data_IF_037021737853
#
_entry.id   IF_037021737853
#
_cell.length_a   1.000
_cell.length_b   1.000
_cell.length_c   1.000
_cell.angle_alpha   90.00
_cell.angle_beta   90.00
_cell.angle_gamma   90.00
#
_symmetry.space_group_name_H-M   'P 1'
#
loop_
_entity.id
_entity.type
_entity.pdbx_description
1 polymer ?
#
# COMPACT_ATOMS: atom_id res chain seq x y z
N UNK A 1 -9.34 -1.26 16.01
CA UNK A 1 -9.33 -2.48 15.11
C UNK A 1 -9.46 -3.93 15.27
N UNK A 2 -9.84 -4.30 15.51
CA UNK A 2 -9.61 -6.01 15.59
C UNK A 2 -8.69 -6.24 14.10
N UNK A 3 -7.73 -7.02 14.61
CA UNK A 3 -6.64 -7.98 13.72
C UNK A 3 -7.02 -9.67 13.72
N UNK A 4 -7.31 -10.18 12.60
CA UNK A 4 -7.47 -11.51 12.80
C UNK A 4 -7.12 -12.25 11.57
N UNK A 5 -6.30 -13.37 11.91
CA UNK A 5 -5.65 -14.56 10.65
C UNK A 5 -6.48 -15.28 9.95
N UNK A 6 -7.88 -15.64 10.52
CA UNK A 6 -8.91 -16.50 10.56
C UNK A 6 -10.06 -16.26 10.87
N UNK A 7 -11.27 -16.42 9.38
CA UNK A 7 -12.53 -16.38 9.59
C UNK A 7 -13.07 -16.91 11.09
N UNK A 8 -13.21 -18.13 11.46
CA UNK A 8 -13.47 -18.77 12.82
C UNK A 8 -13.04 -17.79 13.72
N UNK A 9 -12.06 -17.39 13.63
CA UNK A 9 -11.62 -16.26 14.83
C UNK A 9 -12.68 -14.99 15.18
N UNK A 10 -13.44 -14.44 14.12
CA UNK A 10 -14.75 -13.73 14.51
C UNK A 10 -15.28 -13.91 15.73
N UNK A 11 -15.36 -12.78 16.58
CA UNK A 11 -15.87 -12.99 18.06
C UNK A 11 -17.78 -13.37 17.46
N UNK A 12 -17.88 -14.25 18.50
CA UNK A 12 -19.50 -14.11 18.51
C UNK A 12 -20.37 -13.59 18.70
N UNK A 13 -19.94 -12.73 19.30
CA UNK A 13 -21.28 -11.21 19.47
C UNK A 13 -21.10 -10.33 18.31
N UNK A 14 -20.14 -10.43 17.51
CA UNK A 14 -19.49 -10.13 16.17
C UNK A 14 -20.65 -10.59 15.05
N UNK A 15 -20.74 -11.52 15.32
CA UNK A 15 -21.12 -12.78 14.25
C UNK A 15 -22.91 -12.66 14.51
N UNK A 16 -23.38 -12.29 15.82
CA UNK A 16 -24.73 -12.62 16.14
C UNK A 16 -25.67 -11.04 16.18
N UNK A 17 -24.32 -9.89 16.12
CA UNK A 17 -24.77 -8.35 15.85
C UNK A 17 -25.12 -8.64 14.00
N UNK A 18 -24.50 -9.72 13.56
CA UNK A 18 -24.45 -9.41 11.91
C UNK A 18 -23.36 -8.45 11.20
N UNK A 19 -23.11 -8.58 10.34
CA UNK A 19 -22.33 -7.73 9.79
C UNK A 19 -22.16 -7.19 8.34
N UNK A 20 -21.57 -6.05 7.50
CA UNK A 20 -21.38 -5.21 6.30
C UNK A 20 -20.10 -6.26 6.25
N UNK A 21 -19.30 -6.54 4.86
CA UNK A 21 -18.40 -7.29 4.51
C UNK A 21 -18.28 -6.71 3.40
N UNK A 22 -16.63 -6.32 3.17
CA UNK A 22 -16.25 -6.73 1.79
C UNK A 22 -14.57 -7.48 1.43
N UNK A 23 -14.04 -7.79 0.61
CA UNK A 23 -13.19 -8.68 -0.10
C UNK A 23 -12.50 -7.80 -1.28
N UNK A 24 -11.29 -8.14 -1.08
CA UNK A 24 -9.79 -7.58 -1.83
C UNK A 24 -8.92 -7.28 -1.09
N UNK A 25 -7.40 -7.38 -2.09
CA UNK A 25 -6.44 -7.86 -1.74
C UNK A 25 -6.01 -5.97 -0.73
N UNK A 26 -6.45 -5.18 -1.23
CA UNK A 26 -6.48 -4.03 -0.37
C UNK A 26 -4.73 -3.01 -1.03
N UNK A 27 -4.28 -3.79 -1.66
CA UNK A 27 -2.80 -3.76 -2.13
C UNK A 27 -2.66 -2.09 -2.68
N UNK A 28 -1.64 -1.26 -2.12
CA UNK A 28 -1.56 0.18 -1.82
C UNK A 28 -2.56 1.31 -1.57
N UNK A 29 -3.71 0.92 -1.29
CA UNK A 29 -5.09 1.84 -0.78
C UNK A 29 -5.48 2.57 -1.63
N UNK A 30 -5.31 2.43 -2.77
CA UNK A 30 -5.77 3.63 -4.06
C UNK A 30 -6.81 4.14 -3.82
N UNK A 31 -7.17 5.33 -4.36
CA UNK A 31 -8.99 5.69 -3.99
C UNK A 31 -9.68 5.20 -4.02
N UNK A 32 -9.77 4.29 -4.99
CA UNK A 32 -11.20 3.03 -5.66
C UNK A 32 -11.56 2.23 -3.93
N UNK A 33 -10.31 2.07 -3.58
CA UNK A 33 -10.16 0.65 -2.33
C UNK A 33 -10.97 1.99 -0.89
N UNK A 34 -10.19 2.80 -0.88
CA UNK A 34 -11.23 3.94 0.02
C UNK A 34 -12.29 4.15 0.15
N UNK A 35 -12.91 4.45 -1.40
CA UNK A 35 -14.21 4.76 -1.85
C UNK A 35 -15.20 3.35 -1.26
N UNK A 36 -14.64 2.30 -1.41
CA UNK A 36 -15.23 0.80 -1.22
C UNK A 36 -15.09 1.01 0.44
N UNK A 37 -14.36 1.13 1.48
CA UNK A 37 -14.14 1.25 2.83
C UNK A 37 -15.44 1.80 3.20
N UNK A 38 -15.41 3.72 2.62
CA UNK A 38 -15.98 4.57 3.33
C UNK A 38 -17.58 3.95 3.07
N UNK A 39 -18.14 3.24 1.58
CA UNK A 39 -19.52 2.77 2.08
C UNK A 39 -19.68 1.75 2.81
N UNK A 40 -18.23 0.50 3.26
CA UNK A 40 -18.88 -0.08 3.95
C UNK A 40 -18.97 0.26 5.24
N UNK A 41 -18.40 1.11 5.81
CA UNK A 41 -18.31 1.37 6.98
C UNK A 41 -19.61 2.47 6.98
N UNK A 42 -20.01 3.20 6.11
CA UNK A 42 -21.30 3.61 5.71
C UNK A 42 -22.34 2.69 6.35
N UNK A 43 -22.45 1.55 5.30
CA UNK A 43 -23.22 0.85 5.21
C UNK A 43 -23.53 -0.16 7.22
N UNK A 44 -22.05 -0.50 7.35
CA UNK A 44 -22.63 -0.92 8.58
C UNK A 44 -22.79 0.43 9.57
N UNK A 45 -22.42 1.40 10.14
CA UNK A 45 -22.98 2.31 10.80
C UNK A 45 -24.86 2.42 10.86
N UNK A 46 -25.34 2.38 9.28
CA UNK A 46 -26.65 2.24 9.14
C UNK A 46 -27.27 1.78 9.38
N UNK A 47 -26.57 0.58 9.72
CA UNK A 47 -27.58 -0.33 10.08
C UNK A 47 -27.24 -1.47 10.89
N UNK A 48 -26.69 -0.73 12.54
CA UNK A 48 -25.88 -1.17 13.62
C UNK A 48 -25.17 -2.74 13.07
N UNK A 49 -24.21 -2.94 12.08
CA UNK A 49 -24.19 -4.10 12.06
C UNK A 49 -21.88 -3.92 12.30
N UNK A 50 -21.46 -4.77 12.19
CA UNK A 50 -19.70 -4.93 12.16
C UNK A 50 -19.48 -4.28 10.77
N UNK A 51 -18.35 -3.62 10.77
CA UNK A 51 -17.57 -4.03 9.18
C UNK A 51 -16.52 -4.79 8.65
N UNK A 52 -16.25 -5.59 8.42
CA UNK A 52 -15.64 -6.54 8.33
C UNK A 52 -14.85 -6.33 6.63
N UNK A 53 -13.91 -6.27 6.96
CA UNK A 53 -12.32 -6.20 5.78
C UNK A 53 -12.22 -7.91 5.58
N UNK A 54 -12.35 -8.70 4.82
CA UNK A 54 -10.93 -9.81 4.18
C UNK A 54 -10.17 -9.87 3.79
N UNK A 55 -8.89 -9.64 3.57
CA UNK A 55 -7.86 -9.77 2.77
C UNK A 55 -6.99 -10.68 2.88
N UNK A 56 -6.16 -10.40 1.81
CA UNK A 56 -5.68 -12.01 2.17
C UNK A 56 -3.82 -11.69 2.04
N UNK A 57 -3.14 -12.75 2.68
CA UNK A 57 -1.37 -12.86 2.71
C UNK A 57 -0.92 -14.04 2.87
N UNK A 58 -0.11 -14.29 1.48
CA UNK A 58 0.18 -13.93 1.03
C UNK A 58 -0.83 -13.56 -0.26
N UNK A 59 -0.02 -12.75 -1.72
CA UNK A 59 -1.02 -12.15 -2.32
C UNK A 59 -1.66 -13.05 -3.42
N UNK A 60 -2.74 -13.89 -3.78
CA UNK A 60 -3.79 -14.65 -4.20
C UNK A 60 -2.59 -15.32 -5.35
N UNK A 61 -2.30 -14.44 -6.05
CA UNK A 61 -1.12 -14.45 -7.43
C UNK A 61 0.18 -15.10 -6.93
N UNK A 62 1.00 -14.89 -5.65
CA UNK A 62 2.41 -15.62 -5.30
C UNK A 62 1.83 -16.78 -5.12
N UNK A 63 0.70 -17.36 -4.69
CA UNK A 63 0.24 -18.85 -4.14
C UNK A 63 0.37 -19.52 -6.02
N UNK A 64 -0.90 -19.04 -6.73
CA UNK A 64 -1.42 -19.62 -7.81
C UNK A 64 -0.02 -19.33 -8.84
N UNK A 65 0.39 -18.30 -9.17
CA UNK A 65 0.87 -18.19 -10.30
C UNK A 65 2.42 -16.92 -10.06
N UNK A 66 3.18 -17.56 -9.20
CA UNK A 66 4.33 -16.78 -8.43
C UNK A 66 4.99 -15.89 -9.55
N UNK A 67 5.64 -16.57 -10.75
CA UNK A 67 6.21 -15.53 -11.61
C UNK A 67 5.34 -14.63 -12.54
N UNK A 68 3.68 -14.75 -12.05
CA UNK A 68 3.10 -13.47 -12.77
C UNK A 68 2.55 -12.66 -11.38
N UNK A 69 3.12 -12.89 -10.03
CA UNK A 69 2.87 -12.26 -8.96
C UNK A 69 3.23 -10.80 -8.55
N UNK A 70 2.24 -9.94 -8.77
CA UNK A 70 2.80 -8.47 -8.91
C UNK A 70 3.83 -8.25 -7.52
N UNK A 71 4.83 -6.85 -8.03
CA UNK A 71 5.47 -6.29 -6.83
C UNK A 71 4.25 -5.47 -5.61
N UNK A 72 4.20 -6.02 -4.64
CA UNK A 72 3.60 -5.51 -3.50
C UNK A 72 3.78 -3.87 -3.01
N UNK A 73 2.42 -3.25 -3.34
CA UNK A 73 2.83 -1.29 -3.78
C UNK A 73 2.92 -1.04 -2.04
N UNK A 74 2.23 -2.14 -1.24
CA UNK A 74 2.32 -1.78 0.72
C UNK A 74 2.71 -2.85 1.11
N UNK A 75 3.25 -3.20 2.62
CA UNK A 75 3.41 -4.48 3.48
C UNK A 75 1.97 -4.95 3.32
N UNK A 76 2.01 -5.77 4.54
CA UNK A 76 0.53 -6.14 5.30
C UNK A 76 0.38 -5.10 5.97
N UNK A 77 1.33 -4.61 7.24
CA UNK A 77 1.31 -3.90 8.43
C UNK A 77 0.80 -2.23 7.68
N UNK A 78 1.27 -1.69 6.37
CA UNK A 78 1.18 -0.87 6.07
C UNK A 78 -0.22 -0.58 5.48
N UNK A 79 -0.95 -1.72 4.87
CA UNK A 79 -2.25 -1.60 4.71
C UNK A 79 -3.12 -2.30 5.67
N UNK A 80 -3.29 -3.03 7.09
CA UNK A 80 -3.86 -2.95 7.84
C UNK A 80 -3.52 -1.41 8.79
N UNK A 81 -2.92 -0.35 8.71
CA UNK A 81 -2.75 0.73 9.36
C UNK A 81 -3.87 1.43 8.11
N UNK A 82 -3.75 1.36 7.48
CA UNK A 82 -4.71 1.64 6.33
C UNK A 82 -5.98 1.55 5.94
N UNK A 83 -6.13 0.35 6.94
CA UNK A 83 -7.65 -0.18 7.01
C UNK A 83 -8.37 0.31 8.32
N UNK A 84 -7.33 0.43 8.94
CA UNK A 84 -7.88 1.24 10.50
C UNK A 84 -7.71 2.17 10.32
N UNK A 85 -7.15 3.39 9.86
CA UNK A 85 -7.32 4.58 9.28
C UNK A 85 -8.85 4.91 8.55
N UNK A 86 -8.99 3.98 7.72
CA UNK A 86 -10.38 3.89 7.24
C UNK A 86 -11.88 3.95 8.56
N UNK A 87 -11.89 3.21 9.40
CA UNK A 87 -12.72 3.04 10.82
C UNK A 87 -13.28 1.56 10.31
N UNK A 88 -12.31 0.42 9.76
CA UNK A 88 -12.99 -0.95 10.15
C UNK A 88 -13.08 -1.26 11.33
N UNK A 89 -14.01 -1.70 11.19
CA UNK A 89 -14.22 -2.05 13.04
C UNK A 89 -13.22 -3.88 12.80
N UNK A 90 -13.02 -5.09 11.83
CA UNK A 90 -12.51 -5.80 11.87
C UNK A 90 -11.79 -6.18 10.38
N UNK A 91 -10.67 -6.60 10.57
CA UNK A 91 -9.80 -7.05 9.74
C UNK A 91 -9.36 -8.64 9.86
N UNK A 92 -9.50 -9.52 8.66
CA UNK A 92 -9.46 -10.41 8.48
C UNK A 92 -8.17 -10.87 7.08
N UNK A 93 -6.88 -10.84 7.75
CA UNK A 93 -5.74 -10.78 7.53
C UNK A 93 -5.45 -12.70 6.67
N UNK A 94 -6.18 -13.60 6.04
CA UNK A 94 -6.56 -14.29 5.96
C UNK A 94 -4.92 -15.07 4.96
N UNK A 95 -4.53 -16.19 5.35
CA UNK A 95 -3.36 -16.78 4.67
C UNK A 95 -4.27 -17.24 3.14
N UNK A 96 -3.72 -16.85 1.97
CA UNK A 96 -4.19 -17.83 0.56
C UNK A 96 -3.43 -18.93 0.19
N UNK A 97 -4.61 -19.66 0.16
CA UNK A 97 -4.40 -21.27 0.06
C UNK A 97 -4.33 -21.82 -0.99
N UNK A 98 -3.72 -23.13 -1.77
CA UNK A 98 -4.47 -23.94 -2.48
C UNK A 98 -6.28 -24.17 -2.11
N UNK A 99 -6.46 -24.84 -0.74
CA UNK A 99 -7.52 -25.45 -0.52
C UNK A 99 -8.46 -24.01 -0.33
N UNK A 100 -7.95 -23.26 -0.28
CA UNK A 100 -9.17 -21.98 -0.28
C UNK A 100 -9.19 -21.27 -1.98
N UNK A 101 -8.53 -21.56 -2.62
CA UNK A 101 -8.42 -20.98 -4.10
C UNK A 101 -9.64 -22.43 -4.88
N UNK A 102 -9.62 -23.24 -3.79
CA UNK A 102 -10.49 -24.50 -4.72
C UNK A 102 -11.49 -24.52 -4.11
N UNK A 103 -11.91 -23.68 -3.29
CA UNK A 103 -13.72 -23.53 -3.03
C UNK A 103 -14.81 -23.21 -3.77
N UNK A 104 -15.98 -23.74 -3.85
CA UNK A 104 -16.45 -22.78 -4.96
C UNK A 104 -17.28 -21.39 -4.72
N UNK A 105 -17.70 -20.91 -5.70
CA UNK A 105 -18.32 -19.24 -4.84
C UNK A 105 -18.93 -19.33 -3.94
N UNK A 106 -19.96 -20.86 -3.97
CA UNK A 106 -21.37 -21.07 -2.87
C UNK A 106 -20.33 -21.52 -1.82
N UNK A 107 -19.83 -22.25 -1.26
CA UNK A 107 -18.76 -22.60 -0.60
C UNK A 107 -18.36 -21.72 0.42
N UNK A 108 -17.69 -20.63 -0.38
CA UNK A 108 -16.98 -19.70 0.54
C UNK A 108 -17.81 -18.72 0.55
N UNK A 109 -18.70 -18.43 0.16
CA UNK A 109 -20.30 -17.24 0.38
C UNK A 109 -20.67 -18.00 1.43
N UNK A 110 -21.02 -19.00 1.73
CA UNK A 110 -21.60 -20.04 3.12
C UNK A 110 -20.85 -20.04 3.98
N UNK A 111 -19.71 -20.38 3.84
CA UNK A 111 -18.82 -20.70 5.20
C UNK A 111 -17.96 -19.40 5.76
N UNK A 112 -17.63 -18.88 4.59
CA UNK A 112 -16.83 -17.42 5.11
C UNK A 112 -17.73 -16.30 5.69
N UNK A 113 -18.24 -16.14 4.93
CA UNK A 113 -19.45 -15.00 5.30
C UNK A 113 -20.20 -14.94 5.49
N UNK A 114 -21.20 -15.78 5.89
CA UNK A 114 -22.49 -15.97 6.25
C UNK A 114 -22.00 -16.71 7.65
N UNK A 115 -21.33 -17.48 7.81
CA UNK A 115 -21.14 -18.56 8.96
C UNK A 115 -20.31 -17.70 9.74
N UNK A 116 -19.02 -17.23 9.13
CA UNK A 116 -18.18 -17.19 10.12
C UNK A 116 -18.47 -15.14 10.52
N UNK A 117 -18.84 -15.07 9.56
CA UNK A 117 -18.93 -13.22 9.93
C UNK A 117 -19.82 -13.00 10.38
N UNK A 118 -21.13 -13.80 9.92
CA UNK A 118 -22.27 -13.25 10.13
C UNK A 118 -23.37 -12.69 9.30
N UNK A 119 -22.64 -12.75 7.84
CA UNK A 119 -22.83 -11.07 6.88
C UNK A 119 -24.03 -11.19 6.82
N UNK A 120 -24.69 -9.58 6.59
CA UNK A 120 -25.82 -9.22 6.36
C UNK A 120 -25.83 -8.24 5.09
N UNK A 121 -24.98 -8.04 5.00
CA UNK A 121 -24.51 -6.58 3.89
C UNK A 121 -23.16 -7.10 2.94
N UNK A 122 -23.40 -7.29 1.94
CA UNK A 122 -21.86 -6.98 1.22
C UNK A 122 -21.68 -5.96 0.79
N UNK A 123 -20.35 -5.39 0.23
CA UNK A 123 -20.14 -3.90 -0.41
C UNK A 123 -19.06 -4.88 -1.58
N UNK A 124 -19.06 -4.68 -2.63
CA UNK A 124 -18.30 -5.03 -3.50
C UNK A 124 -18.64 -4.17 -5.04
N UNK A 125 -17.48 -4.14 -5.62
CA UNK A 125 -17.34 -3.34 -6.96
C UNK A 125 -17.74 -4.32 -8.28
N UNK A 126 -18.11 -3.54 -9.08
CA UNK A 126 -18.93 -3.96 -10.02
C UNK A 126 -18.21 -4.93 -10.96
N UNK A 127 -16.66 -5.22 -11.04
CA UNK A 127 -16.16 -6.12 -11.25
C UNK A 127 -15.74 -7.02 -10.51
N UNK A 128 -15.84 -6.95 -9.31
CA UNK A 128 -15.71 -8.16 -8.48
C UNK A 128 -15.66 -9.86 -8.64
N UNK A 129 -14.89 -10.80 -8.41
CA UNK A 129 -14.38 -11.96 -8.86
C UNK A 129 -13.88 -12.53 -7.48
N UNK A 130 -14.30 -13.91 -7.25
CA UNK A 130 -14.56 -14.95 -6.03
C UNK A 130 -14.18 -16.23 -6.72
N UNK A 131 -13.46 -17.26 -5.25
CA UNK A 131 -13.96 -18.78 -5.40
C UNK A 131 -13.13 -18.95 -7.07
N UNK A 132 -13.03 -20.35 -6.72
CA UNK A 132 -12.44 -20.99 -8.09
C UNK A 132 -12.48 -20.58 -9.35
N UNK A 133 -11.26 -20.72 -9.78
CA UNK A 133 -11.36 -19.89 -11.22
C UNK A 133 -11.94 -18.68 -11.40
N UNK A 134 -12.48 -17.81 -10.04
CA UNK A 134 -12.60 -16.51 -10.29
C UNK A 134 -13.99 -16.45 -11.24
N UNK A 135 -15.06 -17.71 -10.86
CA UNK A 135 -16.23 -18.14 -11.47
C UNK A 135 -17.44 -17.24 -10.41
N UNK A 136 -17.55 -16.86 -9.71
CA UNK A 136 -18.01 -15.76 -8.36
C UNK A 136 -18.05 -14.40 -9.18
N UNK A 137 -19.51 -13.99 -9.36
CA UNK A 137 -19.51 -12.51 -10.24
C UNK A 137 -20.52 -11.82 -8.80
N UNK A 138 -21.26 -11.08 -9.24
CA UNK A 138 -21.90 -9.70 -8.25
C UNK A 138 -23.07 -10.54 -8.60
N UNK A 139 -23.48 -10.77 -9.95
CA UNK A 139 -24.76 -11.75 -10.46
C UNK A 139 -25.00 -12.93 -9.31
N UNK A 140 -23.85 -13.67 -9.33
CA UNK A 140 -23.92 -15.08 -7.64
C UNK A 140 -24.23 -14.32 -6.53
N UNK A 141 -23.36 -13.51 -6.32
CA UNK A 141 -23.64 -12.70 -5.02
C UNK A 141 -25.39 -12.07 -4.84
N UNK A 142 -25.77 -11.99 -5.76
CA UNK A 142 -27.47 -11.64 -6.01
C UNK A 142 -28.29 -12.85 -5.76
N UNK A 143 -28.03 -14.09 -6.55
CA UNK A 143 -28.69 -14.87 -6.78
C UNK A 143 -28.55 -15.81 -5.14
N UNK A 144 -27.23 -15.65 -4.65
CA UNK A 144 -26.63 -16.41 -2.92
C UNK A 144 -27.77 -15.34 -2.05
N UNK A 145 -27.67 -13.94 -2.18
CA UNK A 145 -28.07 -13.31 -1.41
C UNK A 145 -29.49 -13.41 -1.10
N UNK A 146 -30.52 -13.91 -2.60
CA UNK A 146 -31.84 -13.95 -2.32
C UNK A 146 -32.16 -15.31 -1.53
N UNK A 147 -31.37 -16.33 -1.39
CA UNK A 147 -31.50 -17.45 -1.14
C UNK A 147 -30.92 -17.52 0.48
N UNK A 148 -29.87 -16.89 0.76
CA UNK A 148 -28.90 -16.99 2.36
C UNK A 148 -29.51 -15.89 3.29
N UNK A 149 -30.07 -14.84 2.60
CA UNK A 149 -30.49 -13.57 3.17
C UNK A 149 -29.96 -12.81 3.34
N UNK A 150 -29.04 -12.01 2.58
CA UNK A 150 -27.78 -11.13 2.74
C UNK A 150 -27.94 -10.05 1.73
N UNK A 151 -28.29 -8.56 1.58
CA UNK A 151 -28.17 -8.07 0.55
C UNK A 151 -26.74 -7.35 -0.20
N UNK A 152 -27.13 -6.88 -1.16
CA UNK A 152 -25.49 -6.62 -2.13
C UNK A 152 -25.69 -5.49 -2.47
N UNK A 153 -24.42 -4.67 -2.15
CA UNK A 153 -24.18 -3.30 -2.51
C UNK A 153 -23.33 -2.74 -3.31
N UNK A 154 -23.68 -2.87 -4.54
CA UNK A 154 -22.54 -2.81 -5.32
C UNK A 154 -22.09 -1.04 -5.79
N UNK A 155 -20.82 -0.79 -5.76
CA UNK A 155 -20.33 0.29 -6.02
C UNK A 155 -19.74 0.16 -7.46
N UNK A 156 -20.55 1.39 -8.44
CA UNK A 156 -20.37 1.90 -10.04
C UNK A 156 -18.71 2.50 -9.77
N UNK A 157 -18.21 2.26 -10.95
CA UNK A 157 -16.86 2.52 -10.65
C UNK A 157 -16.67 3.71 -10.61
N UNK A 158 -16.18 3.68 -9.17
CA UNK A 158 -15.83 5.49 -8.72
C UNK A 158 -14.68 5.78 -9.22
N UNK A 159 -15.13 7.17 -10.64
CA UNK A 159 -14.09 7.45 -10.79
C UNK A 159 -14.54 8.60 -12.00
N UNK A 160 -13.61 9.31 -12.86
CA UNK A 160 -14.65 10.42 -13.83
C UNK A 160 -14.45 9.23 -15.09
N UNK A 161 -15.45 9.64 -15.49
CA UNK A 161 -15.73 8.90 -17.32
C UNK A 161 -14.19 8.81 -17.80
N UNK A 162 -13.84 10.13 -18.15
CA UNK A 162 -12.70 10.67 -18.54
C UNK A 162 -11.70 10.43 -18.44
N UNK A 163 -11.28 9.40 -17.05
CA UNK A 163 -10.00 9.45 -16.21
C UNK A 163 -9.67 7.99 -15.79
N UNK A 164 -8.98 7.41 -15.98
CA UNK A 164 -8.45 6.28 -15.95
C UNK A 164 -8.25 5.59 -14.73
N UNK A 165 -9.05 4.94 -14.42
CA UNK A 165 -9.82 3.72 -14.02
C UNK A 165 -8.40 3.45 -12.61
N UNK A 166 -9.21 4.28 -11.57
CA UNK A 166 -8.02 3.99 -10.24
C UNK A 166 -8.01 2.49 -9.96
N UNK A 167 -6.80 2.04 -10.05
CA UNK A 167 -6.51 0.80 -9.56
C UNK A 167 -5.25 0.06 -9.32
N UNK A 168 -4.63 -0.78 -8.42
CA UNK A 168 -3.03 -1.29 -8.29
C UNK A 168 -2.35 -1.51 -9.06
N UNK A 169 -2.77 -1.78 -10.49
CA UNK A 169 -1.59 -1.82 -11.50
C UNK A 169 -1.26 -0.74 -12.27
N UNK A 170 -2.30 0.00 -12.13
CA UNK A 170 -2.07 1.74 -13.18
C UNK A 170 -1.01 2.30 -11.83
N UNK A 171 -0.84 2.11 -10.46
CA UNK A 171 0.27 3.23 -9.55
C UNK A 171 1.33 2.02 -9.87
N UNK A 172 1.37 0.52 -9.95
CA UNK A 172 2.28 0.29 -10.47
C UNK A 172 3.24 0.35 -11.55
N UNK A 173 2.67 0.65 -12.21
CA UNK A 173 2.86 1.00 -13.51
C UNK A 173 3.94 2.40 -13.61
N UNK A 174 2.78 3.62 -12.73
CA UNK A 174 3.37 4.78 -12.52
C UNK A 174 4.65 4.83 -12.06
N UNK A 175 4.50 4.00 -10.74
CA UNK A 175 5.69 4.01 -9.72
C UNK A 175 7.20 3.26 -11.02
N UNK A 176 7.09 2.67 -11.19
CA UNK A 176 7.91 1.84 -12.48
C UNK A 176 8.26 2.39 -13.29
N UNK A 177 7.61 3.64 -13.90
CA UNK A 177 8.13 4.52 -15.10
C UNK A 177 8.52 5.84 -14.32
N UNK A 178 8.44 6.02 -12.75
CA UNK A 178 9.10 7.08 -12.03
C UNK A 178 7.81 7.74 -11.95
N UNK A 179 6.72 8.46 -12.41
CA UNK A 179 5.85 9.21 -12.29
C UNK A 179 4.58 9.09 -10.74
N UNK A 180 5.52 9.95 -10.03
CA UNK A 180 5.54 10.23 -8.87
C UNK A 180 4.10 10.50 -8.63
N UNK A 181 3.69 11.38 -9.31
CA UNK A 181 2.65 12.47 -9.82
C UNK A 181 1.11 11.76 -9.70
N UNK A 182 1.19 10.37 -10.93
CA UNK A 182 0.29 9.71 -11.31
C UNK A 182 0.24 8.94 -10.39
N UNK A 183 1.22 8.06 -9.48
CA UNK A 183 0.84 6.93 -8.74
C UNK A 183 0.06 7.87 -7.49
N UNK A 184 0.46 9.04 -6.91
CA UNK A 184 -0.13 9.94 -6.11
C UNK A 184 -1.34 10.57 -6.28
N UNK A 185 -1.72 10.04 -7.24
CA UNK A 185 -3.06 10.81 -7.76
C UNK A 185 -4.12 9.46 -7.80
N UNK A 186 -3.33 8.61 -7.86
CA UNK A 186 -4.22 7.07 -7.94
C UNK A 186 -4.51 6.59 -6.18
N UNK A 187 -3.02 6.96 -5.69
CA UNK A 187 -3.24 6.77 -4.05
C UNK A 187 -4.29 7.76 -3.14
N UNK A 188 -4.18 9.17 -3.77
CA UNK A 188 -4.98 10.02 -3.16
C UNK A 188 -3.88 10.45 -1.94
N UNK A 189 -2.36 10.30 -1.84
CA UNK A 189 -1.13 10.38 -0.94
C UNK A 189 -0.10 9.92 -1.93
N UNK A 190 1.22 10.78 -0.98
CA UNK A 190 2.40 10.30 -1.50
C UNK A 190 2.40 8.71 -1.07
N UNK A 191 3.42 8.26 -2.37
CA UNK A 191 4.15 6.52 -2.40
C UNK A 191 5.36 6.47 -1.18
N UNK A 192 5.03 6.25 -0.96
CA UNK A 192 6.04 5.86 0.50
C UNK A 192 6.77 4.18 0.83
N UNK A 193 8.10 4.24 1.31
CA UNK A 193 8.58 3.08 1.30
C UNK A 193 9.00 3.11 2.57
N UNK A 194 9.04 2.18 3.53
CA UNK A 194 9.61 2.40 5.08
C UNK A 194 10.28 1.06 5.08
N UNK A 195 11.09 1.30 6.17
CA UNK A 195 12.85 0.74 6.09
C UNK A 195 13.68 1.38 7.61
N UNK A 196 14.76 0.16 8.00
CA UNK A 196 15.57 0.53 8.77
C UNK A 196 16.38 1.67 8.66
N UNK A 197 16.96 2.39 9.02
CA UNK A 197 18.21 3.05 8.16
C UNK A 197 19.39 2.08 8.79
N UNK A 198 20.36 2.23 7.51
CA UNK A 198 21.60 1.23 7.71
C UNK A 198 22.82 2.19 7.38
N UNK A 199 23.95 1.58 7.63
CA UNK A 199 25.25 2.09 7.08
C UNK A 199 25.13 1.37 5.40
N UNK A 200 25.32 2.45 4.68
CA UNK A 200 26.01 3.05 3.68
C UNK A 200 27.45 2.79 3.45
N UNK A 201 27.53 3.04 2.23
CA UNK A 201 29.03 3.25 1.52
C UNK A 201 29.61 4.60 2.11
N UNK A 202 29.18 5.27 3.11
CA UNK A 202 29.68 6.86 3.06
C UNK A 202 30.09 8.20 2.35
N UNK A 203 29.80 7.51 1.21
CA UNK A 203 30.56 8.21 0.03
C UNK A 203 30.09 10.07 0.68
N UNK A 204 28.33 9.82 0.17
CA UNK A 204 27.29 11.08 0.57
C UNK A 204 28.29 12.06 1.75
N UNK A 205 28.65 11.46 2.92
CA UNK A 205 29.20 12.35 3.99
C UNK A 205 30.55 12.72 3.53
N UNK A 206 31.19 12.38 2.96
CA UNK A 206 32.34 12.54 2.62
C UNK A 206 32.68 13.80 1.48
N UNK A 207 31.20 14.12 0.79
CA UNK A 207 30.84 15.08 0.00
C UNK A 207 30.05 16.14 0.40
N UNK A 208 29.77 15.58 2.05
CA UNK A 208 29.24 16.62 2.55
C UNK A 208 27.64 16.93 2.09
N UNK A 209 27.26 15.31 2.08
CA UNK A 209 25.57 15.59 1.84
C UNK A 209 25.49 14.04 2.76
N UNK A 210 25.47 13.60 4.03
CA UNK A 210 25.14 12.71 4.58
C UNK A 210 23.83 12.49 4.29
N UNK A 211 23.38 10.83 3.73
CA UNK A 211 22.32 9.98 3.74
C UNK A 211 22.17 9.05 4.30
N UNK A 212 20.68 9.04 4.82
CA UNK A 212 19.45 7.71 5.11
C UNK A 212 19.32 6.92 4.43
N UNK A 213 20.20 5.71 4.92
CA UNK A 213 20.48 4.31 3.69
C UNK A 213 19.29 3.60 4.17
N UNK A 214 17.97 3.25 3.45
CA UNK A 214 17.40 2.35 3.97
C UNK A 214 17.78 0.57 4.10
N UNK A 215 17.39 -0.23 4.51
CA UNK A 215 17.67 -1.46 4.76
C UNK A 215 17.31 -2.43 3.48
N UNK A 216 17.92 -2.82 3.41
CA UNK A 216 17.28 -3.66 1.89
C UNK A 216 16.06 -4.72 2.22
N UNK A 217 15.37 -5.18 2.89
CA UNK A 217 14.37 -5.25 3.88
C UNK A 217 12.89 -4.39 3.78
N UNK A 218 13.51 -3.33 3.25
CA UNK A 218 12.32 -2.20 2.91
C UNK A 218 11.10 -2.46 2.43
N UNK A 219 10.36 -2.28 3.23
CA UNK A 219 8.64 -2.21 3.16
C UNK A 219 8.01 -1.48 1.78
N UNK A 220 7.48 -1.80 0.90
CA UNK A 220 6.65 -0.87 -0.20
C UNK A 220 7.45 -1.21 -1.87
N UNK A 221 6.92 -0.37 -2.98
CA UNK A 221 7.27 -0.91 -3.87
C UNK A 221 8.08 0.19 -4.13
N UNK A 222 9.41 -0.28 -4.43
CA UNK A 222 10.49 1.27 -4.75
C UNK A 222 10.29 1.75 -6.14
N UNK A 223 10.07 2.71 -6.37
CA UNK A 223 10.15 3.74 -7.41
C UNK A 223 11.26 3.58 -8.95
N UNK A 224 11.11 3.95 -10.06
CA UNK A 224 12.07 3.64 -10.96
C UNK A 224 13.37 4.39 -10.28
N UNK A 225 14.36 4.37 -10.96
CA UNK A 225 15.50 5.06 -10.42
C UNK A 225 16.03 6.70 -10.65
N UNK A 226 16.06 7.26 -10.08
CA UNK A 226 15.99 8.34 -9.98
C UNK A 226 16.92 9.51 -8.82
N UNK A 227 16.71 10.82 -9.20
CA UNK A 227 16.58 11.54 -7.98
C UNK A 227 15.29 11.96 -7.85
N UNK A 228 14.58 12.21 -6.55
CA UNK A 228 12.94 12.91 -6.22
C UNK A 228 13.16 14.16 -4.88
N UNK A 229 12.24 14.63 -5.16
CA UNK A 229 12.00 15.55 -3.87
C UNK A 229 10.97 14.51 -3.25
N UNK A 230 11.21 14.86 -1.35
CA UNK A 230 10.24 14.31 -0.63
C UNK A 230 10.44 14.34 0.70
N UNK A 231 10.14 13.90 1.56
CA UNK A 231 10.37 13.70 2.78
C UNK A 231 10.76 12.50 3.57
N UNK A 232 11.48 12.65 4.69
CA UNK A 232 11.72 11.21 5.50
C UNK A 232 10.86 11.56 6.41
N UNK A 233 9.82 10.79 6.99
CA UNK A 233 9.31 10.86 8.32
C UNK A 233 9.97 9.77 9.17
N UNK A 234 9.89 10.33 10.76
CA UNK A 234 10.65 9.98 11.94
C UNK A 234 9.48 8.66 12.53
N UNK A 235 9.45 7.40 12.38
CA UNK A 235 7.96 6.86 12.79
C UNK A 235 7.74 6.94 14.12
N UNK A 236 9.10 6.73 15.00
CA UNK A 236 9.33 6.83 16.39
C UNK A 236 8.90 8.31 16.52
N UNK A 237 8.56 9.22 16.27
CA UNK A 237 8.71 10.57 16.90
C UNK A 237 6.67 10.62 17.02
N UNK A 238 5.97 11.12 17.71
CA UNK A 238 4.64 11.83 17.83
C UNK A 238 4.09 12.32 16.74
N UNK A 239 2.79 12.36 16.18
CA UNK A 239 2.50 13.34 15.13
C UNK A 239 2.59 14.65 15.33
N UNK A 240 2.71 15.97 14.76
CA UNK A 240 3.25 17.24 15.35
C UNK A 240 4.37 17.38 15.59
N UNK A 241 5.15 16.36 16.09
CA UNK A 241 6.79 16.81 16.04
C UNK A 241 7.53 17.71 15.19
N UNK A 242 7.82 18.58 14.87
CA UNK A 242 8.39 19.18 14.19
C UNK A 242 9.75 18.34 13.30
N UNK A 243 10.09 17.37 14.27
CA UNK A 243 11.33 16.84 13.68
C UNK A 243 11.00 15.65 13.60
N UNK A 244 9.56 15.44 13.17
CA UNK A 244 9.22 13.97 12.79
C UNK A 244 9.34 13.78 11.28
N UNK A 245 8.68 14.63 10.78
CA UNK A 245 9.04 15.06 9.40
C UNK A 245 9.89 16.43 8.03
N UNK A 246 10.56 15.57 7.78
CA UNK A 246 12.10 16.53 7.26
C UNK A 246 12.20 16.32 5.71
N UNK A 247 12.19 17.21 5.36
CA UNK A 247 12.31 17.35 3.77
C UNK A 247 13.76 16.89 3.30
N UNK A 248 13.77 16.00 2.20
CA UNK A 248 14.59 15.16 1.93
C UNK A 248 14.79 15.27 0.24
N UNK A 249 16.07 15.38 -0.39
CA UNK A 249 16.60 14.84 -1.65
C UNK A 249 16.92 13.50 -1.50
N UNK A 250 15.84 12.76 -2.53
CA UNK A 250 15.76 11.24 -2.52
C UNK A 250 16.20 10.75 -3.48
N UNK A 251 17.38 9.63 -3.33
CA UNK A 251 17.89 8.84 -4.82
C UNK A 251 17.74 7.33 -4.70
N UNK A 252 17.33 7.19 -5.62
CA UNK A 252 16.95 5.86 -5.82
C UNK A 252 17.61 4.96 -7.05
N UNK A 253 18.71 3.83 -6.75
CA UNK A 253 19.65 3.38 -7.61
C UNK A 253 19.88 1.63 -7.66
N UNK A 254 20.07 1.38 -8.53
CA UNK A 254 20.88 -0.03 -8.80
C UNK A 254 21.94 0.11 -8.11
N UNK A 255 22.29 -0.47 -7.27
CA UNK A 255 23.55 -1.10 -6.49
C UNK A 255 24.47 -2.54 -7.31
N UNK A 256 25.28 -2.34 -8.10
CA UNK A 256 25.53 -3.49 -8.97
C UNK A 256 26.52 -4.53 -8.16
N UNK A 257 26.89 -3.74 -7.01
CA UNK A 257 27.99 -4.51 -6.05
C UNK A 257 27.14 -6.15 -5.21
N UNK A 258 26.09 -5.50 -4.39
CA UNK A 258 25.11 -6.76 -4.03
C UNK A 258 24.22 -7.57 -4.51
N UNK A 259 23.99 -6.86 -5.33
CA UNK A 259 22.48 -7.80 -6.21
C UNK A 259 21.89 -7.15 -7.43
N UNK A 260 22.39 -7.11 -8.55
CA UNK A 260 21.58 -6.43 -9.52
C UNK A 260 20.10 -6.22 -10.20
N UNK A 261 19.66 -6.96 -9.00
CA UNK A 261 18.11 -6.46 -9.26
C UNK A 261 17.59 -5.67 -7.81
N UNK A 262 18.68 -5.51 -6.65
CA UNK A 262 17.71 -4.52 -5.82
C UNK A 262 17.94 -2.85 -5.79
N UNK A 263 17.02 -1.96 -6.21
CA UNK A 263 17.09 -0.75 -5.80
C UNK A 263 17.38 -0.72 -4.60
N UNK A 264 18.53 0.44 -4.02
CA UNK A 264 19.10 1.35 -3.10
C UNK A 264 17.97 2.66 -2.86
N UNK A 265 17.13 3.08 -1.63
CA UNK A 265 16.57 4.00 -1.28
C UNK A 265 17.62 4.69 -0.42
N UNK A 266 18.28 6.37 -0.70
CA UNK A 266 18.81 6.89 0.13
C UNK A 266 18.29 8.85 -0.15
N UNK A 267 18.15 8.73 1.35
CA UNK A 267 17.37 10.42 1.62
C UNK A 267 18.79 11.43 2.43
N UNK A 268 18.76 12.16 1.49
CA UNK A 268 19.63 13.11 2.23
C UNK A 268 18.63 14.03 2.81
N UNK A 269 18.56 14.71 4.32
CA UNK A 269 17.62 15.35 4.73
C UNK A 269 18.31 16.86 4.50
N UNK A 270 17.59 18.14 4.14
CA UNK A 270 17.94 19.22 3.75
C UNK A 270 17.92 20.06 4.87
N UNK A 271 19.85 20.69 5.06
CA UNK A 271 19.49 21.70 6.01
C UNK A 271 20.09 21.00 7.19
N UNK A 272 20.18 19.42 7.45
CA UNK A 272 20.59 18.94 8.65
C UNK A 272 22.04 17.74 8.54
N UNK A 273 22.87 17.77 9.28
CA UNK A 273 24.33 17.47 9.06
C UNK A 273 24.26 16.51 10.70
N UNK A 274 23.45 16.53 11.88
CA UNK A 274 23.50 16.25 12.54
C UNK A 274 22.86 15.53 13.37
N UNK A 275 22.03 14.72 11.95
CA UNK A 275 21.10 13.54 12.17
C UNK A 275 21.96 12.57 12.58
N UNK A 276 21.82 11.20 13.94
CA UNK A 276 22.04 10.28 13.64
C UNK A 276 20.71 9.31 13.89
N UNK A 277 20.57 8.52 12.35
CA UNK A 277 19.16 7.81 12.63
C UNK A 277 19.30 6.18 12.04
N UNK A 278 20.78 5.81 12.54
CA UNK A 278 20.88 4.64 12.74
C UNK A 278 20.03 3.37 13.24
N UNK A 279 19.71 2.43 12.77
CA UNK A 279 18.69 1.93 13.78
C UNK A 279 17.48 1.98 13.55
N UNK A 280 16.84 3.50 13.55
CA UNK A 280 15.60 3.94 13.03
C UNK A 280 14.33 3.72 12.17
N UNK A 281 13.52 3.29 12.44
CA UNK A 281 12.40 3.07 11.36
C UNK A 281 12.27 4.33 10.95
N UNK A 282 11.61 4.44 9.66
CA UNK A 282 11.59 5.97 8.94
C UNK A 282 10.37 5.05 7.62
N UNK A 283 10.18 6.62 7.08
CA UNK A 283 9.11 6.34 5.71
C UNK A 283 9.68 7.38 4.94
N UNK A 284 9.91 6.96 3.61
CA UNK A 284 10.59 8.15 2.56
C UNK A 284 8.91 7.94 2.06
N UNK A 285 8.41 9.30 1.83
CA UNK A 285 7.68 9.92 1.17
C UNK A 285 7.79 10.28 0.14
N UNK A 286 7.55 10.05 -1.67
CA UNK A 286 7.84 10.80 -2.76
C UNK A 286 7.21 11.64 -2.88
N UNK A 287 7.20 12.90 -3.42
CA UNK A 287 6.58 14.10 -3.75
C UNK A 287 6.53 14.00 -5.14
N UNK A 288 7.93 14.24 -5.85
CA UNK A 288 8.02 14.17 -7.43
C UNK A 288 9.67 13.57 -8.05
N UNK A 289 9.68 13.09 -8.89
CA UNK A 289 10.63 12.93 -9.54
C UNK A 289 11.60 14.41 -10.38
N UNK A 290 12.49 14.70 -9.72
CA UNK A 290 13.65 15.78 -9.78
C UNK A 290 14.11 15.42 -11.63
N UNK A 291 14.71 13.96 -11.84
CA UNK A 291 15.28 13.75 -12.59
C UNK A 291 15.43 12.61 -12.87
N UNK A 292 16.11 11.45 -14.05
CA UNK A 292 16.47 10.54 -13.42
C UNK A 292 18.09 10.26 -13.43
N UNK A 293 18.59 8.59 -13.41
CA UNK A 293 19.80 8.58 -12.80
C UNK A 293 20.85 9.12 -14.08
N UNK A 294 21.93 9.84 -14.26
CA UNK A 294 23.04 10.20 -14.94
C UNK A 294 24.16 9.72 -14.26
N UNK A 295 25.46 9.21 -14.87
CA UNK A 295 26.65 8.76 -14.74
C UNK A 295 27.54 10.22 -14.54
N UNK A 296 28.76 10.13 -14.05
CA UNK A 296 29.55 11.70 -13.84
C UNK A 296 31.20 11.26 -14.22
N UNK A 297 31.62 11.97 -14.73
CA UNK A 297 32.74 11.70 -15.01
C UNK A 297 33.71 12.38 -13.83
N UNK A 298 33.59 12.27 -12.87
CA UNK A 298 34.21 13.10 -11.78
C UNK A 298 33.45 13.64 -11.33
N UNK A 299 34.40 13.71 -9.59
CA UNK A 299 33.40 14.69 -8.73
C UNK A 299 33.23 15.76 -8.53
N UNK A 300 33.56 16.87 -9.21
CA UNK A 300 33.24 17.93 -9.11
C UNK A 300 31.43 18.43 -10.19
N UNK A 301 31.51 17.66 -10.99
CA UNK A 301 30.27 17.62 -11.43
C UNK A 301 29.08 17.02 -10.97
N UNK A 302 30.13 16.11 -9.73
CA UNK A 302 28.72 15.33 -8.94
C UNK A 302 28.07 15.84 -7.87
N UNK A 303 28.85 16.81 -7.45
CA UNK A 303 28.57 17.80 -6.41
C UNK A 303 27.91 19.24 -6.66
N UNK A 304 28.51 19.30 -8.32
CA UNK A 304 27.56 20.40 -8.59
C UNK A 304 26.00 20.08 -8.43
N UNK A 305 25.79 18.55 -9.40
CA UNK A 305 24.59 18.50 -10.01
C UNK A 305 23.57 17.90 -8.24
N UNK A 306 24.32 17.48 -7.26
CA UNK A 306 23.59 17.47 -5.97
C UNK A 306 23.11 18.88 -5.46
N UNK A 307 24.22 19.62 -5.44
CA UNK A 307 23.59 20.64 -5.11
C UNK A 307 22.55 21.89 -5.69
N UNK A 308 22.16 20.98 -6.71
CA UNK A 308 21.42 21.57 -7.85
C UNK A 308 19.89 20.25 -7.57
N UNK A 309 20.33 19.19 -7.27
CA UNK A 309 19.03 18.28 -6.98
C UNK A 309 18.53 19.12 -5.30
N UNK A 310 19.14 19.19 -4.39
CA UNK A 310 19.20 19.97 -2.89
C UNK A 310 18.17 21.29 -3.23
N UNK A 311 18.50 22.17 -4.39
CA UNK A 311 18.05 22.84 -4.76
C UNK A 311 16.17 23.04 -5.23
N UNK A 312 16.58 22.03 -5.95
CA UNK A 312 15.37 21.45 -6.85
C UNK A 312 14.37 20.85 -5.80
N UNK A 313 14.76 19.95 -5.15
CA UNK A 313 13.90 19.73 -3.81
C UNK A 313 13.38 20.42 -2.81
N UNK A 314 14.42 21.34 -2.53
CA UNK A 314 13.15 22.86 -1.84
C UNK A 314 12.92 23.32 -2.36
N UNK A 315 12.89 23.91 -3.89
CA UNK A 315 11.43 24.45 -4.56
C UNK A 315 9.95 24.00 -4.26
N UNK A 316 10.49 22.40 -4.63
CA UNK A 316 8.99 21.41 -4.46
C UNK A 316 8.35 21.26 -3.50
N UNK A 317 9.59 21.36 -1.87
CA UNK A 317 9.00 21.01 -1.31
C UNK A 317 8.89 22.32 -0.05
N UNK A 318 8.28 23.41 -0.16
CA UNK A 318 8.51 24.85 0.21
C UNK A 318 6.94 25.19 0.07
#
# INVERSE_FOLDING_TARGET
>A
MLRLTHPDQVPEDVRRRGSAVTIGTFDGMHRGHRAVLARLVDEARSHDLASIVLTFHPHPLEVLHPERAPEAICSLEQRLEHLERAGVDVVVAQAFTHELAAQSPREFVTETYVRNFGMRRIVVGRDSRFGRHNAGTVDTLRELGEELGFDVVVLEDVGDPATTRWSSTAVRTALGQGRIDAASEHLGRPHCVRGAVVHGERRGRELGFPTANLSADAEGMVPADGVYAGWLVRDTLPEGDPERRQPAAISVGSNPTFDAHRRTVEAHVLDRTDLDLYGEPVTIEFVERLRGMVRYEGIEPLIEQMRADVSAAREVLS
#
